data_IF_262501064095
#
_entry.id   IF_262501064095
#
_cell.length_a   1.000
_cell.length_b   1.000
_cell.length_c   1.000
_cell.angle_alpha   90.00
_cell.angle_beta   90.00
_cell.angle_gamma   90.00
#
_symmetry.space_group_name_H-M   'P 1'
#
loop_
_entity.id
_entity.type
_entity.pdbx_description
1 polymer ?
#
# COMPACT_ATOMS: atom_id res chain seq x y z
N UNK A 1 -12.69 -5.67 4.01
CA UNK A 1 -11.75 -6.66 4.99
C UNK A 1 -11.05 -6.03 6.29
N UNK A 2 -11.61 -6.34 7.51
CA UNK A 2 -11.31 -5.78 8.56
C UNK A 2 -9.37 -5.66 8.78
N UNK A 3 -9.01 -4.88 9.50
CA UNK A 3 -7.61 -5.63 9.83
C UNK A 3 -7.53 -6.59 11.07
N UNK A 4 -6.50 -7.14 10.68
CA UNK A 4 -6.21 -8.85 11.29
C UNK A 4 -5.16 -8.50 12.36
N UNK A 5 -5.27 -8.57 13.92
CA UNK A 5 -3.85 -9.07 14.66
C UNK A 5 -4.02 -10.63 14.86
N UNK A 6 -2.98 -11.18 14.04
CA UNK A 6 -2.55 -12.59 14.89
C UNK A 6 -1.95 -12.68 16.68
N UNK A 7 -2.33 -13.37 17.63
CA UNK A 7 -2.11 -13.12 18.63
C UNK A 7 -1.43 -14.90 19.11
N UNK A 8 -0.20 -15.20 19.38
CA UNK A 8 0.30 -16.34 19.39
C UNK A 8 1.20 -16.65 20.72
N UNK A 9 -0.50 -17.31 21.44
CA UNK A 9 0.37 -17.51 22.65
C UNK A 9 -0.27 -19.21 23.34
N UNK A 10 -0.48 -19.62 24.19
CA UNK A 10 -0.68 -20.47 25.16
C UNK A 10 -1.07 -20.20 27.07
N UNK A 11 -2.12 -21.24 26.89
CA UNK A 11 -2.36 -21.69 28.29
C UNK A 11 -3.25 -19.80 29.04
N UNK A 12 -2.60 -19.69 30.19
CA UNK A 12 -3.07 -19.01 30.97
C UNK A 12 -3.12 -17.05 30.10
N UNK A 13 -1.89 -17.32 29.17
CA UNK A 13 -2.09 -15.76 28.68
C UNK A 13 -3.00 -15.85 27.23
N UNK A 14 -3.33 -17.33 27.04
CA UNK A 14 -4.37 -17.15 25.79
C UNK A 14 -5.82 -16.60 26.74
N UNK A 15 -6.23 -17.28 27.86
CA UNK A 15 -7.59 -16.70 28.31
C UNK A 15 -7.23 -15.65 28.48
N UNK A 16 -6.19 -14.86 29.12
CA UNK A 16 -6.39 -13.20 29.50
C UNK A 16 -6.47 -12.44 28.74
N UNK A 17 -6.22 -12.77 27.31
CA UNK A 17 -6.07 -11.96 26.23
C UNK A 17 -7.31 -11.81 25.49
N UNK A 18 -8.13 -13.59 25.21
CA UNK A 18 -9.15 -13.38 24.99
C UNK A 18 -10.19 -12.55 25.59
N UNK A 19 -9.91 -13.11 26.95
CA UNK A 19 -11.29 -12.53 28.15
C UNK A 19 -10.85 -10.54 27.87
N UNK A 20 -9.56 -10.05 27.16
CA UNK A 20 -9.34 -8.51 27.24
C UNK A 20 -10.18 -8.25 26.21
N UNK A 21 -10.03 -9.22 24.75
CA UNK A 21 -10.70 -8.96 23.42
C UNK A 21 -11.71 -9.05 23.14
N UNK A 22 -12.70 -9.28 24.30
CA UNK A 22 -13.93 -9.49 24.36
C UNK A 22 -14.42 -8.12 24.91
N UNK A 23 -13.74 -7.82 25.76
CA UNK A 23 -14.41 -6.72 26.71
C UNK A 23 -13.71 -5.32 25.61
N UNK A 24 -12.83 -5.33 24.87
CA UNK A 24 -12.51 -4.51 24.33
C UNK A 24 -12.84 -4.05 22.79
N UNK A 25 -13.81 -3.10 22.56
CA UNK A 25 -14.53 -3.05 20.90
C UNK A 25 -13.56 -2.72 20.48
N UNK A 26 -12.09 -3.58 19.94
CA UNK A 26 -11.40 -2.46 18.69
C UNK A 26 -11.87 -3.43 17.29
N UNK A 27 -11.51 -1.95 16.79
CA UNK A 27 -11.80 -1.97 15.31
C UNK A 27 -10.81 -2.97 14.09
N UNK A 28 -10.33 -4.09 15.15
CA UNK A 28 -9.56 -5.12 14.65
C UNK A 28 -10.01 -6.60 14.63
N UNK A 29 -9.54 -7.34 13.57
CA UNK A 29 -10.29 -8.85 14.20
C UNK A 29 -9.13 -9.45 14.73
N UNK A 30 -9.73 -10.15 15.56
CA UNK A 30 -7.93 -10.93 16.78
C UNK A 30 -8.42 -12.61 15.80
N UNK A 31 -7.09 -13.06 15.78
CA UNK A 31 -7.21 -14.30 15.14
C UNK A 31 -6.15 -15.10 16.70
N UNK A 32 -6.58 -15.68 17.16
CA UNK A 32 -5.89 -16.57 18.40
C UNK A 32 -5.24 -17.98 17.48
N UNK A 33 -4.28 -17.97 17.52
CA UNK A 33 -3.04 -19.37 17.33
C UNK A 33 -2.92 -20.12 18.54
N UNK A 34 -3.45 -20.68 19.29
CA UNK A 34 -2.53 -21.95 20.49
C UNK A 34 -1.65 -22.30 19.86
N UNK A 35 -0.66 -22.96 20.19
CA UNK A 35 0.70 -23.26 20.09
C UNK A 35 1.34 -23.87 20.98
N UNK A 36 1.32 -25.41 21.02
CA UNK A 36 2.49 -26.05 22.46
C UNK A 36 3.74 -25.76 22.08
N UNK A 37 4.48 -25.64 23.70
CA UNK A 37 5.60 -24.80 23.73
C UNK A 37 6.88 -25.61 23.56
N UNK A 38 6.39 -26.85 22.82
CA UNK A 38 7.85 -28.11 22.25
C UNK A 38 7.54 -27.72 20.92
N UNK A 39 6.87 -26.91 20.07
CA UNK A 39 6.76 -26.86 18.29
C UNK A 39 7.20 -25.69 17.89
N UNK A 40 8.05 -26.11 16.78
CA UNK A 40 8.49 -24.64 16.56
C UNK A 40 7.19 -23.88 16.01
N UNK A 41 7.89 -22.51 16.12
CA UNK A 41 6.51 -21.80 15.68
C UNK A 41 6.85 -21.75 13.91
N UNK A 42 5.63 -22.99 13.29
CA UNK A 42 5.32 -22.77 11.95
C UNK A 42 4.47 -21.84 11.86
N UNK A 43 4.72 -20.94 10.89
CA UNK A 43 3.66 -19.92 10.47
C UNK A 43 3.04 -20.82 9.17
N UNK A 44 1.66 -21.17 9.29
CA UNK A 44 0.54 -21.66 8.41
C UNK A 44 0.83 -20.35 7.06
N UNK A 45 0.57 -20.78 5.71
CA UNK A 45 -0.09 -19.82 4.91
C UNK A 45 -1.19 -19.64 5.29
N UNK A 46 -1.90 -20.10 5.82
CA UNK A 46 -3.25 -18.89 6.71
C UNK A 46 -3.02 -17.76 7.19
N UNK A 47 -1.93 -17.71 7.74
CA UNK A 47 -1.19 -16.27 8.11
C UNK A 47 -0.70 -15.45 7.10
N UNK A 48 -1.11 -15.48 5.59
CA UNK A 48 -0.16 -14.40 5.03
C UNK A 48 -1.32 -13.58 4.67
N UNK A 49 -2.56 -13.52 5.34
CA UNK A 49 -3.52 -11.77 5.31
C UNK A 49 -3.31 -11.33 6.90
N UNK A 50 -2.44 -12.17 7.39
CA UNK A 50 -2.42 -10.95 8.76
C UNK A 50 -1.90 -9.79 9.04
N UNK A 51 -2.24 -8.54 9.23
CA UNK A 51 -1.84 -7.50 9.44
C UNK A 51 -0.26 -7.15 10.57
N UNK A 52 -0.69 -7.66 11.81
CA UNK A 52 0.50 -7.57 12.80
C UNK A 52 0.47 -8.86 13.68
N UNK A 53 1.71 -9.53 14.21
CA UNK A 53 1.48 -10.29 14.88
C UNK A 53 1.84 -10.06 16.55
N UNK A 54 1.16 -10.61 17.55
CA UNK A 54 1.16 -9.88 18.99
C UNK A 54 1.92 -11.48 19.86
N UNK A 55 2.59 -11.30 20.67
CA UNK A 55 3.84 -12.43 21.17
C UNK A 55 4.20 -11.99 22.06
N UNK A 56 4.68 -12.91 23.37
CA UNK A 56 5.98 -12.90 24.27
C UNK A 56 6.94 -13.54 23.90
N UNK A 57 8.21 -12.98 24.81
CA UNK A 57 9.09 -13.60 25.00
C UNK A 57 10.06 -14.05 24.09
N UNK A 58 10.18 -15.51 23.99
CA UNK A 58 11.09 -16.26 23.04
C UNK A 58 10.28 -16.18 21.72
N UNK A 59 8.83 -16.67 21.41
CA UNK A 59 8.12 -16.78 20.60
C UNK A 59 8.24 -16.17 19.74
N UNK A 60 7.81 -14.14 20.45
CA UNK A 60 7.84 -13.10 19.44
C UNK A 60 9.15 -12.88 18.70
N UNK A 61 10.88 -13.19 19.22
CA UNK A 61 11.51 -13.47 18.64
C UNK A 61 11.74 -14.90 17.62
N UNK A 62 11.27 -15.69 17.99
CA UNK A 62 10.58 -17.12 16.87
C UNK A 62 10.02 -16.49 15.54
N UNK A 63 9.31 -15.21 15.70
CA UNK A 63 8.52 -15.23 14.88
C UNK A 63 8.68 -14.04 14.12
N UNK A 64 9.90 -13.15 14.67
CA UNK A 64 10.46 -12.27 14.20
C UNK A 64 11.32 -12.57 12.85
N UNK A 65 12.05 -13.47 12.87
CA UNK A 65 13.15 -14.34 12.25
C UNK A 65 12.19 -14.97 10.92
N UNK A 66 10.93 -15.20 10.97
CA UNK A 66 10.01 -16.11 9.96
C UNK A 66 9.55 -15.33 9.32
N UNK A 67 8.76 -14.08 9.30
CA UNK A 67 7.84 -12.78 8.91
C UNK A 67 8.46 -11.97 8.34
N UNK A 68 8.19 -11.32 7.40
CA UNK A 68 8.64 -9.39 7.28
C UNK A 68 7.48 -8.67 7.81
N UNK A 69 6.40 -9.40 8.32
CA UNK A 69 5.11 -8.86 8.89
C UNK A 69 5.65 -8.21 10.07
N UNK A 70 5.40 -7.37 11.14
CA UNK A 70 5.38 -6.56 11.83
C UNK A 70 4.98 -7.20 13.02
N UNK A 71 5.88 -7.51 14.36
CA UNK A 71 5.38 -8.22 15.38
C UNK A 71 5.97 -7.41 16.72
N UNK A 72 4.74 -7.43 17.46
CA UNK A 72 4.84 -7.36 18.72
C UNK A 72 5.16 -8.03 19.98
N UNK A 73 6.08 -7.25 20.48
CA UNK A 73 6.73 -8.27 21.83
C UNK A 73 6.17 -8.19 22.73
N UNK A 74 5.36 -8.76 23.83
CA UNK A 74 4.85 -7.87 25.17
C UNK A 74 5.71 -8.27 25.90
N UNK A 75 6.34 -7.05 26.98
CA UNK A 75 7.20 -7.49 27.82
C UNK A 75 6.47 -7.11 28.96
N UNK A 76 7.23 -7.92 29.97
CA UNK A 76 7.32 -7.58 31.12
C UNK A 76 7.66 -5.99 31.83
N UNK A 77 7.11 -4.92 32.34
CA UNK A 77 7.07 -3.89 32.96
C UNK A 77 7.71 -3.79 34.58
N UNK A 78 8.38 -2.46 35.05
CA UNK A 78 8.05 -2.53 36.60
C UNK A 78 7.09 -2.27 37.07
N UNK A 79 5.88 -1.71 36.43
CA UNK A 79 4.21 -1.61 36.77
C UNK A 79 3.85 -2.94 37.15
N UNK A 80 3.97 -4.01 35.82
CA UNK A 80 3.48 -5.42 36.04
C UNK A 80 3.99 -5.85 37.34
N UNK A 81 5.30 -6.03 37.73
CA UNK A 81 6.11 -6.39 38.92
C UNK A 81 5.76 -5.90 39.34
N UNK A 82 5.29 -4.64 40.06
CA UNK A 82 4.44 -4.05 41.27
C UNK A 82 2.84 -4.22 41.70
N UNK A 83 2.29 -4.26 40.33
CA UNK A 83 0.53 -5.00 40.72
C UNK A 83 0.77 -6.68 40.79
N UNK A 84 1.72 -7.33 40.42
CA UNK A 84 1.77 -8.79 40.71
C UNK A 84 2.37 -8.92 42.31
N UNK A 85 3.05 -8.15 42.65
CA UNK A 85 3.81 -8.44 43.83
C UNK A 85 2.80 -7.73 44.91
N UNK A 86 1.90 -6.96 44.63
CA UNK A 86 0.86 -6.17 45.59
C UNK A 86 -0.24 -7.40 45.69
N UNK A 87 -0.49 -7.84 45.02
CA UNK A 87 -1.51 -9.27 45.01
C UNK A 87 -0.99 -10.36 45.46
N UNK A 88 0.20 -10.58 45.36
CA UNK A 88 1.18 -11.61 46.24
C UNK A 88 1.17 -11.77 47.50
N UNK A 89 1.98 -10.15 47.97
CA UNK A 89 2.16 -10.00 49.18
C UNK A 89 0.22 -10.19 50.72
N UNK A 90 -0.30 -10.54 49.75
CA UNK A 90 -1.25 -10.62 50.67
C UNK A 90 -1.32 -12.33 50.87
N UNK A 91 -0.74 -12.85 50.36
CA UNK A 91 -0.39 -14.68 50.64
C UNK A 91 0.65 -15.09 51.64
N UNK A 92 1.79 -14.17 51.10
CA UNK A 92 2.89 -14.80 51.46
C UNK A 92 3.65 -13.39 51.38
N UNK A 93 4.51 -13.06 53.46
CA UNK A 93 5.19 -12.00 52.73
C UNK A 93 6.66 -11.97 52.06
N UNK A 94 6.95 -12.71 51.64
CA UNK A 94 8.04 -13.07 50.56
C UNK A 94 7.98 -14.08 49.48
N UNK A 95 7.23 -13.64 48.24
CA UNK A 95 6.74 -14.57 47.56
C UNK A 95 7.91 -14.29 46.62
N UNK A 96 7.59 -15.32 45.60
CA UNK A 96 9.00 -15.91 45.02
C UNK A 96 8.57 -15.20 43.39
N UNK A 97 9.15 -14.92 43.08
CA UNK A 97 9.46 -14.57 41.12
C UNK A 97 9.88 -15.46 40.26
N UNK A 98 9.26 -16.32 39.12
CA UNK A 98 9.78 -16.81 38.82
C UNK A 98 9.58 -16.44 37.03
N UNK A 99 10.76 -16.03 36.13
CA UNK A 99 11.42 -15.53 35.22
C UNK A 99 12.10 -16.50 34.18
N UNK A 100 11.62 -16.21 33.01
CA UNK A 100 12.25 -16.64 31.78
C UNK A 100 13.44 -15.90 31.39
N UNK A 101 14.68 -16.89 31.20
CA UNK A 101 16.20 -16.09 31.05
C UNK A 101 17.03 -15.13 32.15
N UNK A 102 16.53 -15.21 33.66
CA UNK A 102 17.20 -14.57 35.01
C UNK A 102 17.18 -13.07 34.22
N UNK A 103 16.18 -12.27 33.34
CA UNK A 103 16.00 -10.94 33.32
C UNK A 103 15.66 -10.00 34.39
N UNK A 104 16.36 -10.20 35.77
CA UNK A 104 15.80 -8.90 36.66
C UNK A 104 16.02 -7.55 36.07
N UNK A 105 16.52 -7.19 35.34
CA UNK A 105 16.72 -5.75 35.19
C UNK A 105 15.84 -4.40 35.74
N UNK A 106 14.42 -5.09 35.10
CA UNK A 106 13.30 -4.42 35.64
C UNK A 106 12.66 -4.32 36.78
N UNK A 107 12.99 -5.39 37.70
CA UNK A 107 12.57 -5.35 39.15
C UNK A 107 14.03 -4.38 40.12
N UNK A 108 15.80 -4.32 39.46
CA UNK A 108 16.06 -4.21 40.21
C UNK A 108 16.09 -2.30 40.06
N UNK A 109 15.25 -2.34 39.20
CA UNK A 109 15.26 -0.95 38.96
C UNK A 109 14.26 -0.68 40.18
N UNK A 110 13.57 -0.91 40.76
CA UNK A 110 12.72 -0.26 41.73
C UNK A 110 12.46 -0.89 43.16
N UNK A 111 13.64 -2.03 42.89
CA UNK A 111 14.08 -2.22 44.57
C UNK A 111 14.07 -1.44 45.80
N UNK A 112 14.84 -0.65 45.49
CA UNK A 112 14.69 0.93 45.95
C UNK A 112 13.81 1.27 46.58
N UNK A 113 12.77 1.13 45.72
CA UNK A 113 11.32 1.85 46.50
C UNK A 113 10.33 0.73 46.68
N UNK A 114 10.38 -0.46 46.46
CA UNK A 114 9.71 -0.98 47.30
C UNK A 114 9.93 -1.97 48.60
N UNK A 115 9.12 -2.01 49.43
CA UNK A 115 9.60 -2.40 50.92
C UNK A 115 9.74 -3.92 50.96
N UNK A 116 9.33 -4.60 49.91
CA UNK A 116 9.57 -6.40 50.13
C UNK A 116 10.17 -6.31 49.32
N UNK A 117 11.29 -7.47 49.53
CA UNK A 117 12.24 -8.21 48.85
C UNK A 117 11.98 -9.50 48.54
N UNK A 118 11.17 -9.64 47.06
CA UNK A 118 10.57 -11.07 46.82
C UNK A 118 12.12 -11.98 46.55
N UNK A 119 11.84 -13.25 46.47
CA UNK A 119 13.32 -14.02 46.34
C UNK A 119 12.45 -14.47 44.89
N UNK A 120 13.89 -14.48 44.00
CA UNK A 120 14.06 -14.62 42.49
C UNK A 120 14.92 -15.69 42.05
N UNK A 121 14.09 -16.55 41.33
CA UNK A 121 14.38 -17.61 40.73
C UNK A 121 14.03 -17.66 39.27
N UNK A 122 14.81 -18.27 38.34
CA UNK A 122 14.66 -18.22 36.86
C UNK A 122 14.85 -19.79 36.33
N UNK A 123 14.69 -19.89 34.88
CA UNK A 123 14.57 -21.04 34.45
C UNK A 123 14.77 -20.67 32.78
N UNK A 124 15.50 -21.75 32.32
CA UNK A 124 15.69 -21.22 30.72
C UNK A 124 15.45 -23.06 29.81
N UNK A 125 15.11 -23.98 30.75
CA UNK A 125 14.40 -24.75 30.31
C UNK A 125 13.53 -24.93 31.04
N UNK A 126 12.17 -25.46 29.96
CA UNK A 126 10.96 -26.18 30.79
C UNK A 126 10.46 -27.36 32.10
N UNK A 127 11.77 -27.85 31.43
CA UNK A 127 11.63 -29.44 32.44
C UNK A 127 12.19 -28.48 33.71
N UNK A 128 12.40 -27.91 33.55
CA UNK A 128 13.30 -27.30 35.16
C UNK A 128 12.72 -26.31 36.08
N UNK A 129 11.47 -25.73 35.69
CA UNK A 129 10.46 -25.08 35.84
C UNK A 129 9.80 -25.82 37.52
N UNK A 130 9.34 -27.18 36.99
CA UNK A 130 8.34 -27.53 38.40
C UNK A 130 9.43 -28.23 39.06
N UNK A 131 10.59 -28.38 39.22
CA UNK A 131 11.50 -28.31 39.84
C UNK A 131 11.60 -27.28 41.19
N UNK A 132 12.27 -25.96 40.01
CA UNK A 132 11.74 -24.74 41.12
C UNK A 132 10.88 -24.71 41.74
N UNK A 133 9.73 -24.99 41.59
CA UNK A 133 8.81 -24.63 42.38
C UNK A 133 8.34 -25.77 43.10
N UNK A 134 8.84 -26.48 43.48
CA UNK A 134 8.83 -28.24 43.87
C UNK A 134 10.24 -27.55 45.46
N UNK A 135 10.76 -26.91 45.13
CA UNK A 135 11.91 -26.20 45.87
C UNK A 135 11.83 -25.22 47.01
N UNK A 136 10.86 -24.46 45.93
CA UNK A 136 10.06 -23.29 47.04
C UNK A 136 9.22 -23.95 47.64
N UNK A 137 7.88 -24.53 47.41
CA UNK A 137 7.28 -25.02 48.20
C UNK A 137 7.23 -25.97 49.44
N UNK A 138 8.89 -26.55 49.64
CA UNK A 138 9.50 -26.63 50.35
C UNK A 138 10.53 -26.60 51.25
N UNK A 139 10.33 -25.12 50.42
CA UNK A 139 10.66 -23.81 51.68
C UNK A 139 9.80 -23.31 51.94
N UNK A 140 8.82 -23.84 51.99
CA UNK A 140 7.59 -22.80 52.98
C UNK A 140 6.66 -21.85 51.99
N UNK A 141 7.39 -21.63 50.82
CA UNK A 141 6.28 -20.66 50.27
C UNK A 141 5.24 -20.80 50.35
N UNK A 142 4.59 -20.04 49.76
CA UNK A 142 2.62 -19.94 49.84
C UNK A 142 2.27 -19.54 48.65
N UNK A 143 3.52 -18.56 47.88
CA UNK A 143 2.95 -17.29 46.42
C UNK A 143 3.98 -17.51 45.40
N UNK A 144 3.64 -17.66 44.62
CA UNK A 144 4.72 -17.90 43.08
C UNK A 144 3.80 -16.48 41.71
N UNK A 145 4.94 -15.89 41.47
CA UNK A 145 4.38 -14.50 40.73
C UNK A 145 5.26 -14.99 39.53
N UNK A 146 4.47 -15.01 38.31
CA UNK A 146 5.30 -15.77 37.24
C UNK A 146 4.55 -15.76 35.39
N UNK A 147 5.10 -16.03 34.61
CA UNK A 147 4.80 -16.39 33.73
C UNK A 147 3.09 -17.54 33.61
N UNK A 148 2.75 -17.62 32.45
CA UNK A 148 1.15 -18.13 32.48
C UNK A 148 1.69 -20.21 32.83
N UNK A 149 2.71 -20.50 32.34
CA UNK A 149 3.05 -21.62 32.72
C UNK A 149 3.77 -21.56 34.41
N UNK A 150 4.13 -20.64 34.73
CA UNK A 150 4.88 -20.83 35.91
C UNK A 150 3.45 -21.10 37.15
N UNK A 151 2.50 -20.11 36.77
CA UNK A 151 1.13 -20.15 37.40
C UNK A 151 0.24 -21.74 37.16
N UNK A 152 0.27 -22.14 36.09
CA UNK A 152 -0.53 -23.17 35.89
C UNK A 152 0.35 -24.68 36.56
N UNK A 153 1.67 -24.25 36.71
CA UNK A 153 2.53 -25.51 37.52
C UNK A 153 2.43 -25.13 39.33
N UNK A 154 1.95 -23.88 39.42
CA UNK A 154 1.99 -23.55 41.25
C UNK A 154 0.25 -23.86 41.60
N UNK A 155 -0.60 -23.71 40.71
CA UNK A 155 -1.75 -24.51 40.76
C UNK A 155 -1.62 -25.94 40.64
N UNK A 156 -0.79 -26.45 39.97
CA UNK A 156 -1.24 -28.20 40.25
C UNK A 156 -0.83 -28.42 41.52
N UNK A 157 0.24 -28.18 41.60
CA UNK A 157 1.00 -28.12 43.06
C UNK A 157 0.79 -27.05 44.36
N UNK A 158 -0.81 -26.74 44.57
CA UNK A 158 -1.76 -26.06 45.27
C UNK A 158 -0.74 -24.72 45.60
N UNK A 159 -0.06 -24.16 45.40
CA UNK A 159 0.52 -22.79 45.75
C UNK A 159 -0.55 -21.87 45.13
N UNK A 160 -0.86 -20.61 45.42
CA UNK A 160 -1.22 -19.45 44.99
C UNK A 160 -0.68 -19.01 43.70
N UNK A 161 -0.69 -18.62 42.78
CA UNK A 161 -0.35 -17.76 42.25
C UNK A 161 -0.61 -16.29 41.54
N UNK A 162 0.03 -15.73 41.34
CA UNK A 162 -0.24 -14.22 40.60
C UNK A 162 0.52 -14.21 39.17
N UNK A 163 0.31 -14.25 38.33
CA UNK A 163 0.23 -14.00 36.73
C UNK A 163 1.07 -12.77 36.86
N UNK A 164 2.60 -12.60 36.42
CA UNK A 164 3.74 -11.58 36.14
C UNK A 164 2.55 -9.70 35.91
N UNK A 165 2.04 -10.11 34.63
CA UNK A 165 1.35 -9.13 33.74
C UNK A 165 0.24 -9.04 33.79
N UNK A 166 0.13 -7.51 34.02
CA UNK A 166 -1.41 -7.07 34.69
C UNK A 166 -2.18 -6.82 32.97
N UNK A 167 -3.29 -6.52 33.29
CA UNK A 167 -4.81 -6.61 32.63
C UNK A 167 -4.49 -5.70 32.05
N UNK A 168 -3.92 -4.20 32.51
CA UNK A 168 -3.77 -2.81 31.69
C UNK A 168 -2.68 -3.39 30.92
N UNK A 169 -1.54 -3.67 31.41
CA UNK A 169 -0.53 -4.33 29.92
C UNK A 169 -0.96 -4.73 28.97
N UNK A 170 -1.97 -5.96 29.24
CA UNK A 170 -1.93 -6.71 28.27
C UNK A 170 -3.03 -5.45 27.27
N UNK A 171 -4.02 -4.92 27.87
CA UNK A 171 -5.06 -3.72 27.34
C UNK A 171 -3.85 -2.78 26.56
N UNK A 172 -2.74 -2.77 26.90
CA UNK A 172 -2.22 -1.52 26.11
C UNK A 172 -1.43 -2.01 24.85
N UNK A 173 -0.70 -3.59 25.42
CA UNK A 173 -0.39 -4.33 23.89
C UNK A 173 -1.86 -4.32 22.75
N UNK A 174 -2.73 -4.65 23.29
CA UNK A 174 -3.79 -5.44 22.42
C UNK A 174 -4.38 -3.90 21.84
N UNK A 175 -3.96 -2.56 22.30
CA UNK A 175 -4.70 -1.57 21.78
C UNK A 175 -3.29 -1.22 20.85
N UNK A 176 -2.19 -1.15 21.01
CA UNK A 176 -1.16 -0.73 20.09
C UNK A 176 -0.91 -1.71 19.13
N UNK A 177 -1.57 -2.95 19.03
CA UNK A 177 -1.48 -3.38 17.89
C UNK A 177 -2.51 -3.22 16.61
N UNK A 178 -3.76 -3.35 17.28
CA UNK A 178 -5.12 -2.62 17.23
C UNK A 178 -4.52 -1.64 16.05
N UNK A 179 -4.45 -0.33 16.81
CA UNK A 179 -3.61 0.66 16.26
C UNK A 179 -2.74 0.86 14.82
N UNK A 180 -1.36 -0.12 14.99
CA UNK A 180 -0.61 -0.20 14.28
C UNK A 180 -1.08 -1.48 12.81
N UNK A 181 -2.00 -2.48 13.20
CA UNK A 181 -3.12 -3.44 11.89
C UNK A 181 -3.68 -2.12 11.35
N UNK A 182 -4.35 -1.24 12.19
CA UNK A 182 -5.21 -0.55 11.39
C UNK A 182 -4.59 0.43 10.30
N UNK A 183 -3.59 0.95 10.57
CA UNK A 183 -2.51 1.95 10.17
C UNK A 183 -1.91 1.16 9.01
N UNK A 184 -2.00 -0.22 8.93
CA UNK A 184 -0.93 -1.00 8.10
C UNK A 184 -1.83 -1.10 7.10
N UNK A 185 -3.47 -1.72 7.03
CA UNK A 185 -4.30 -2.41 6.37
C UNK A 185 -4.91 -0.90 5.83
N UNK A 186 -5.17 0.98 6.28
CA UNK A 186 -5.40 1.56 5.95
C UNK A 186 -4.19 2.09 4.51
N UNK A 187 -2.94 2.15 5.20
CA UNK A 187 -1.72 2.30 4.15
C UNK A 187 -1.87 1.54 2.75
N UNK A 188 -2.08 -0.05 2.99
CA UNK A 188 -1.93 -0.71 1.81
C UNK A 188 -3.09 -0.73 1.01
N UNK A 189 -4.33 -0.37 2.02
CA UNK A 189 -5.71 -0.13 1.05
C UNK A 189 -5.60 1.23 -0.17
N UNK A 190 -4.79 2.32 0.58
CA UNK A 190 -4.45 3.19 -0.26
C UNK A 190 -3.62 3.27 -1.35
N UNK A 191 -2.11 2.27 -1.21
CA UNK A 191 -1.31 1.90 -2.21
C UNK A 191 -2.05 1.83 -3.12
N UNK A 192 -2.85 0.27 -3.36
CA UNK A 192 -3.62 -0.12 -3.80
C UNK A 192 -4.50 0.59 -4.98
N UNK A 193 -5.35 1.16 -3.87
CA UNK A 193 -6.01 2.13 -4.92
C UNK A 193 -4.93 3.48 -5.88
N UNK A 194 -4.53 3.91 -5.07
CA UNK A 194 -3.59 4.77 -6.12
C UNK A 194 -2.42 3.69 -7.03
N UNK A 195 -1.83 2.60 -7.32
CA UNK A 195 -1.30 1.89 -7.61
C UNK A 195 -2.39 1.03 -9.07
N UNK A 196 -3.85 1.18 -8.50
CA UNK A 196 -5.36 0.90 -9.69
C UNK A 196 -5.02 2.11 -10.51
N UNK A 197 -4.91 3.24 -10.15
CA UNK A 197 -5.08 4.19 -10.92
C UNK A 197 -3.94 4.48 -11.91
N UNK A 198 -2.46 4.31 -11.64
CA UNK A 198 -1.94 4.48 -12.08
C UNK A 198 -1.27 2.93 -13.22
N UNK A 199 -1.52 2.27 -13.16
CA UNK A 199 -2.20 0.74 -13.99
C UNK A 199 -2.75 0.89 -15.11
N UNK A 200 -4.01 1.49 -14.21
CA UNK A 200 -5.26 1.41 -15.39
C UNK A 200 -5.60 2.78 -16.03
N UNK A 201 -4.25 3.61 -16.20
CA UNK A 201 -4.23 4.52 -17.19
C UNK A 201 -3.86 4.30 -18.52
N UNK A 202 -4.59 4.90 -19.79
CA UNK A 202 -4.41 4.69 -21.04
C UNK A 202 -3.38 5.33 -21.32
N UNK A 203 -2.30 5.38 -20.70
CA UNK A 203 -1.10 6.49 -20.85
C UNK A 203 -0.21 5.78 -20.29
N UNK A 204 1.54 5.91 -20.89
CA UNK A 204 2.45 5.43 -20.26
C UNK A 204 3.03 6.78 -18.77
N UNK A 205 2.99 6.22 -17.75
CA UNK A 205 3.45 7.09 -16.55
C UNK A 205 4.74 6.42 -16.08
N UNK A 206 5.92 7.19 -15.89
CA UNK A 206 6.97 7.05 -15.35
C UNK A 206 7.39 7.90 -14.18
N UNK A 207 7.97 7.13 -13.12
CA UNK A 207 8.01 8.31 -11.96
C UNK A 207 10.30 8.07 -11.56
N UNK A 208 10.36 9.04 -11.38
CA UNK A 208 11.71 8.75 -11.11
C UNK A 208 12.37 9.75 -9.74
N UNK A 209 13.93 9.12 -9.20
CA UNK A 209 13.93 10.01 -8.85
C UNK A 209 14.52 11.24 -9.57
N UNK A 210 15.61 12.31 -8.81
CA UNK A 210 16.33 13.66 -9.51
C UNK A 210 17.66 12.46 -10.16
N UNK A 211 17.79 11.44 -10.34
CA UNK A 211 18.93 11.70 -11.31
C UNK A 211 18.68 10.48 -12.30
N UNK A 212 16.80 10.65 -12.58
CA UNK A 212 16.61 9.05 -13.67
C UNK A 212 16.23 8.18 -12.94
N UNK A 213 16.71 7.58 -11.80
CA UNK A 213 16.69 5.74 -11.68
C UNK A 213 15.11 5.98 -11.53
N UNK A 214 14.29 4.89 -12.41
CA UNK A 214 12.94 4.97 -12.37
C UNK A 214 12.47 3.69 -10.95
N UNK A 215 11.22 4.77 -10.40
CA UNK A 215 10.73 4.24 -9.01
C UNK A 215 9.32 3.40 -9.48
N UNK A 216 8.57 3.93 -10.41
CA UNK A 216 7.77 3.52 -10.94
C UNK A 216 7.12 3.58 -12.31
N UNK A 217 6.87 2.36 -12.84
CA UNK A 217 6.65 2.49 -14.27
C UNK A 217 5.38 1.65 -14.38
N UNK A 218 4.06 1.84 -15.32
CA UNK A 218 2.66 1.54 -15.18
C UNK A 218 3.12 0.28 -16.70
N UNK A 219 1.88 -0.20 -17.12
CA UNK A 219 1.94 -1.43 -17.87
C UNK A 219 2.49 -0.82 -19.20
N UNK A 220 1.98 0.45 -19.66
CA UNK A 220 1.36 1.18 -20.76
C UNK A 220 2.94 1.51 -21.00
N UNK A 221 3.50 2.08 -20.14
CA UNK A 221 5.36 2.07 -20.16
C UNK A 221 5.67 1.15 -20.75
N UNK A 222 5.64 0.30 -19.52
CA UNK A 222 6.70 -1.03 -20.18
C UNK A 222 6.41 -1.40 -21.38
N UNK A 223 5.50 -1.46 -22.04
CA UNK A 223 4.79 -1.81 -23.15
C UNK A 223 5.49 -0.65 -24.35
N UNK A 224 5.73 0.26 -24.47
CA UNK A 224 6.00 1.27 -25.02
C UNK A 224 7.76 1.00 -24.91
N UNK A 225 8.13 1.39 -23.99
CA UNK A 225 9.64 0.92 -23.84
C UNK A 225 10.03 -0.75 -24.06
N UNK A 226 9.71 -1.09 -24.20
CA UNK A 226 9.93 -2.87 -24.71
C UNK A 226 10.33 -3.98 -23.57
N UNK A 227 10.33 -3.36 -22.75
CA UNK A 227 10.94 -4.11 -20.99
C UNK A 227 10.07 -4.27 -20.26
N UNK A 228 10.44 -6.04 -19.96
CA UNK A 228 9.40 -6.39 -18.62
C UNK A 228 9.82 -5.49 -17.18
N UNK A 229 8.86 -5.24 -16.63
CA UNK A 229 8.92 -3.93 -15.42
C UNK A 229 9.62 -4.63 -14.47
N UNK A 230 10.03 -5.84 -14.35
CA UNK A 230 10.82 -6.22 -12.93
C UNK A 230 12.54 -5.70 -13.15
N UNK A 231 12.52 -5.64 -14.56
CA UNK A 231 14.13 -5.28 -14.97
C UNK A 231 14.13 -3.59 -15.49
N UNK A 232 12.70 -2.85 -15.30
CA UNK A 232 12.73 -1.56 -15.66
C UNK A 232 12.80 -0.65 -14.05
N UNK A 233 12.40 -1.12 -13.33
CA UNK A 233 12.59 -0.23 -12.00
C UNK A 233 14.20 -0.33 -11.63
N UNK A 234 14.41 0.54 -11.62
CA UNK A 234 16.09 0.90 -10.60
C UNK A 234 17.12 1.09 -12.08
N UNK A 235 16.06 1.01 -13.42
CA UNK A 235 17.19 0.99 -14.33
C UNK A 235 17.64 2.84 -14.32
N UNK A 236 18.14 3.68 -15.42
CA UNK A 236 18.12 5.23 -15.61
C UNK A 236 16.94 5.00 -16.80
N UNK A 237 16.25 6.08 -16.75
CA UNK A 237 14.93 6.30 -17.92
C UNK A 237 16.02 7.03 -18.85
N UNK A 238 17.08 7.74 -18.85
CA UNK A 238 17.97 8.35 -20.19
C UNK A 238 18.43 7.34 -21.01
N UNK A 239 18.86 6.33 -20.46
CA UNK A 239 19.22 4.51 -21.37
C UNK A 239 18.34 4.15 -21.64
N UNK A 240 17.00 4.55 -21.86
CA UNK A 240 15.79 4.19 -22.56
C UNK A 240 15.82 4.47 -24.00
N UNK A 241 16.44 5.91 -24.17
CA UNK A 241 16.44 7.18 -25.08
C UNK A 241 17.71 7.09 -25.95
N UNK A 242 17.51 7.05 -27.30
CA UNK A 242 18.65 6.38 -28.46
C UNK A 242 19.54 8.04 -28.89
N UNK A 243 18.86 9.09 -28.22
CA UNK A 243 18.99 10.66 -29.07
C UNK A 243 19.56 11.57 -28.00
N UNK A 244 19.85 11.31 -26.84
CA UNK A 244 20.27 12.31 -25.75
C UNK A 244 18.93 13.29 -25.57
N UNK A 245 17.85 12.90 -26.10
CA UNK A 245 16.42 13.93 -25.84
C UNK A 245 15.58 13.95 -24.60
N UNK A 246 16.66 13.75 -23.92
CA UNK A 246 16.18 13.92 -22.21
C UNK A 246 17.13 14.51 -21.41
N UNK A 247 18.39 14.77 -22.12
CA UNK A 247 19.50 14.86 -20.86
C UNK A 247 19.41 16.17 -19.86
N UNK A 248 18.64 17.35 -20.80
CA UNK A 248 18.57 18.09 -20.14
C UNK A 248 16.71 18.49 -19.33
N UNK A 249 16.59 17.41 -19.37
CA UNK A 249 15.33 17.11 -18.89
C UNK A 249 15.21 17.63 -16.96
N UNK A 250 16.24 16.78 -16.40
CA UNK A 250 16.42 16.26 -14.92
C UNK A 250 16.81 18.46 -14.66
N UNK A 251 17.10 19.23 -15.07
CA UNK A 251 17.56 20.21 -15.29
C UNK A 251 16.19 21.29 -15.19
N UNK A 252 15.09 21.02 -15.63
CA UNK A 252 13.74 21.81 -15.66
C UNK A 252 13.55 22.14 -14.40
N UNK A 253 13.15 22.92 -14.35
CA UNK A 253 12.41 23.58 -13.17
C UNK A 253 10.28 23.90 -13.30
N UNK A 254 10.39 24.27 -14.01
CA UNK A 254 9.01 24.31 -14.61
C UNK A 254 8.18 22.81 -15.59
N UNK A 255 6.80 22.45 -15.51
CA UNK A 255 6.82 21.50 -16.38
C UNK A 255 6.46 21.70 -18.20
N UNK A 256 7.36 20.96 -18.86
CA UNK A 256 7.71 20.91 -20.30
C UNK A 256 6.68 19.79 -20.36
N UNK A 257 5.60 20.01 -21.06
CA UNK A 257 4.83 19.16 -22.30
C UNK A 257 4.86 19.79 -23.71
N UNK A 258 4.33 18.40 -24.43
CA UNK A 258 4.35 18.21 -26.15
C UNK A 258 5.68 18.10 -26.54
N UNK A 259 6.63 17.40 -25.72
CA UNK A 259 8.00 17.02 -26.43
C UNK A 259 7.76 15.67 -27.19
N UNK A 260 7.99 15.74 -28.09
CA UNK A 260 8.20 14.57 -29.37
C UNK A 260 9.39 13.95 -29.43
N UNK A 261 9.40 12.87 -29.08
CA UNK A 261 10.33 11.83 -29.18
C UNK A 261 9.84 10.68 -29.55
N UNK A 262 10.88 9.86 -30.23
CA UNK A 262 10.78 8.38 -31.37
C UNK A 262 11.72 7.25 -30.55
N UNK A 263 10.86 6.51 -29.71
CA UNK A 263 11.05 5.16 -28.84
C UNK A 263 10.60 4.09 -30.02
N UNK A 264 11.94 3.02 -30.59
CA UNK A 264 11.42 1.79 -31.11
C UNK A 264 11.25 2.61 -32.56
N UNK A 265 11.10 3.48 -33.35
CA UNK A 265 10.74 3.89 -34.63
C UNK A 265 8.98 3.79 -34.12
N UNK A 266 8.94 4.50 -33.44
CA UNK A 266 7.02 5.21 -32.93
C UNK A 266 7.27 6.43 -32.40
N UNK A 267 6.25 7.33 -32.78
CA UNK A 267 6.51 8.72 -32.32
C UNK A 267 5.31 8.63 -31.05
N UNK A 268 6.02 9.42 -30.05
CA UNK A 268 5.22 9.65 -28.48
C UNK A 268 5.58 11.02 -28.15
N UNK A 269 4.61 11.42 -27.75
CA UNK A 269 4.23 12.66 -26.90
C UNK A 269 4.88 12.42 -25.71
N UNK A 270 5.93 13.00 -24.59
CA UNK A 270 6.26 13.11 -23.33
C UNK A 270 5.98 14.61 -22.77
N UNK A 271 5.23 14.85 -21.63
CA UNK A 271 5.22 15.37 -20.35
C UNK A 271 6.47 15.31 -19.46
N UNK A 272 7.27 15.83 -19.28
CA UNK A 272 7.71 15.92 -17.95
C UNK A 272 7.76 17.13 -16.77
N UNK A 273 7.03 16.30 -15.36
CA UNK A 273 6.64 17.29 -14.75
C UNK A 273 7.76 16.73 -13.40
N UNK A 274 8.29 18.55 -12.92
CA UNK A 274 9.58 18.43 -12.04
C UNK A 274 8.67 18.08 -10.59
N UNK A 275 9.41 17.51 -9.88
CA UNK A 275 8.10 17.79 -8.18
C UNK A 275 9.12 17.88 -7.55
N UNK A 276 9.56 19.23 -7.18
CA UNK A 276 10.04 19.44 -6.27
C UNK A 276 10.19 19.74 -4.65
N UNK A 277 10.95 19.53 -3.61
CA UNK A 277 11.10 20.11 -2.01
C UNK A 277 11.88 21.09 -1.50
N UNK A 278 11.84 22.24 -1.30
CA UNK A 278 12.50 23.31 -1.18
C UNK A 278 12.88 23.94 -2.02
N UNK A 279 12.74 23.97 -3.65
CA UNK A 279 13.01 24.64 -4.52
C UNK A 279 13.99 23.05 -5.64
N UNK A 280 14.85 22.07 -4.35
CA UNK A 280 15.49 21.38 -4.81
C UNK A 280 14.53 20.23 -5.63
N UNK A 281 14.70 19.48 -7.03
CA UNK A 281 14.14 18.48 -7.23
C UNK A 281 14.54 17.03 -7.03
N UNK A 282 13.53 16.28 -6.65
CA UNK A 282 13.41 14.94 -5.82
C UNK A 282 12.93 14.17 -6.70
N UNK A 283 11.80 14.37 -7.34
CA UNK A 283 11.40 13.62 -8.61
C UNK A 283 11.16 14.00 -9.68
N UNK A 284 10.65 13.12 -10.88
CA UNK A 284 10.45 13.54 -12.17
C UNK A 284 9.62 12.76 -12.05
N UNK A 285 7.88 13.46 -12.74
CA UNK A 285 6.86 12.60 -13.65
C UNK A 285 6.73 12.62 -14.77
N UNK A 286 6.82 11.65 -15.47
CA UNK A 286 6.67 11.34 -16.97
C UNK A 286 5.48 11.19 -17.28
N UNK A 287 4.99 11.36 -18.56
CA UNK A 287 3.23 10.54 -19.29
C UNK A 287 3.83 11.02 -20.22
N UNK A 288 3.55 9.80 -20.99
CA UNK A 288 4.01 9.40 -22.44
C UNK A 288 2.79 8.68 -23.32
N UNK A 289 2.40 9.65 -24.43
CA UNK A 289 1.01 9.50 -25.09
C UNK A 289 1.48 8.93 -26.37
N UNK A 290 0.69 7.92 -26.57
CA UNK A 290 1.02 7.58 -28.28
C UNK A 290 0.79 8.13 -29.51
N UNK A 291 1.15 8.75 -30.20
CA UNK A 291 0.72 9.91 -30.73
C UNK A 291 -0.46 9.24 -31.74
N UNK A 292 -0.68 8.14 -32.64
CA UNK A 292 -0.86 7.22 -33.09
C UNK A 292 -2.73 7.56 -32.77
N UNK A 293 -2.65 6.87 -30.74
CA UNK A 293 -3.80 6.76 -30.08
C UNK A 293 -4.38 8.35 -30.15
N UNK A 294 -3.60 9.48 -30.33
CA UNK A 294 -4.32 10.55 -29.93
C UNK A 294 -5.05 11.01 -31.46
N UNK A 295 -4.16 10.62 -32.34
CA UNK A 295 -4.69 10.94 -33.83
C UNK A 295 -5.96 10.06 -34.31
N UNK A 296 -6.39 8.75 -33.71
CA UNK A 296 -7.58 7.96 -33.64
C UNK A 296 -7.99 8.71 -33.02
N UNK A 297 -8.73 9.04 -32.03
CA UNK A 297 -9.19 9.63 -31.05
C UNK A 297 -9.84 11.17 -31.45
N UNK A 298 -9.10 11.71 -32.25
CA UNK A 298 -9.44 13.17 -32.64
C UNK A 298 -10.36 12.70 -33.73
N UNK A 299 -9.65 11.85 -34.65
CA UNK A 299 -10.45 11.50 -35.46
C UNK A 299 -11.79 10.84 -35.42
N UNK A 300 -12.33 10.02 -34.73
CA UNK A 300 -13.83 9.53 -34.20
C UNK A 300 -14.26 10.93 -33.12
N UNK A 301 -13.40 11.87 -32.46
CA UNK A 301 -14.29 13.15 -31.97
C UNK A 301 -14.57 14.21 -33.25
N UNK A 302 -14.01 14.19 -34.27
CA UNK A 302 -14.36 14.61 -35.75
C UNK A 302 -15.53 13.95 -36.65
N UNK A 303 -15.33 12.92 -36.28
CA UNK A 303 -17.00 12.37 -36.95
C UNK A 303 -18.05 11.97 -36.20
N UNK A 304 -17.72 12.26 -35.04
CA UNK A 304 -18.78 12.44 -34.07
C UNK A 304 -19.28 13.95 -34.00
N UNK A 305 -18.77 14.55 -34.44
CA UNK A 305 -19.08 16.31 -34.45
C UNK A 305 -19.65 16.67 -35.74
N UNK A 306 -18.81 15.85 -36.91
CA UNK A 306 -19.60 16.12 -38.24
C UNK A 306 -21.14 15.11 -38.49
N UNK A 307 -21.02 14.38 -37.36
CA UNK A 307 -22.70 13.64 -37.37
C UNK A 307 -23.81 14.28 -36.54
N UNK A 308 -23.75 15.66 -35.89
CA UNK A 308 -24.45 16.05 -35.05
C UNK A 308 -24.98 17.46 -35.77
N UNK A 309 -24.79 17.87 -37.01
CA UNK A 309 -25.44 19.09 -37.42
C UNK A 309 -24.56 19.84 -38.72
N UNK A 310 -23.81 19.32 -39.26
CA UNK A 310 -22.90 19.74 -40.62
C UNK A 310 -22.76 18.75 -41.55
N UNK A 311 -23.93 18.06 -41.78
CA UNK A 311 -23.97 17.17 -43.03
C UNK A 311 -24.52 17.84 -43.58
N UNK A 312 -23.64 17.64 -44.94
CA UNK A 312 -24.14 18.54 -46.66
C UNK A 312 -25.16 17.79 -46.91
N UNK A 313 -26.75 18.35 -46.85
CA UNK A 313 -28.21 17.77 -47.38
C UNK A 313 -27.86 18.17 -48.94
N UNK A 314 -27.53 19.12 -49.37
CA UNK A 314 -27.57 19.40 -50.94
C UNK A 314 -26.90 18.86 -52.13
N UNK A 315 -27.45 18.35 -53.35
CA UNK A 315 -26.99 18.12 -54.29
C UNK A 315 -27.33 18.63 -55.28
N UNK A 316 -25.81 18.42 -56.05
CA UNK A 316 -26.60 19.07 -57.77
C UNK A 316 -27.26 18.86 -58.66
N UNK A 317 -28.15 17.61 -58.39
CA UNK A 317 -29.46 17.39 -59.41
C UNK A 317 -30.43 18.10 -58.81
N UNK A 318 -30.17 18.64 -57.15
CA UNK A 318 -31.77 19.61 -57.05
C UNK A 318 -31.35 21.45 -57.79
N UNK A 319 -30.48 21.49 -58.37
CA UNK A 319 -30.27 22.83 -58.90
C UNK A 319 -31.12 22.56 -60.44
N UNK A 320 -31.91 23.82 -60.73
CA UNK A 320 -33.10 24.14 -62.01
C UNK A 320 -32.89 25.38 -62.25
N UNK A 321 -32.27 25.58 -63.50
CA UNK A 321 -31.74 27.03 -63.87
C UNK A 321 -31.44 26.69 -65.89
N UNK A 322 -32.11 27.71 -66.21
CA UNK A 322 -32.15 27.63 -67.83
C UNK A 322 -31.06 28.85 -68.61
N UNK A 323 -30.31 29.50 -67.21
CA UNK A 323 -28.89 30.65 -67.45
C UNK A 323 -28.11 29.47 -67.91
N UNK A 324 -27.37 29.88 -69.13
CA UNK A 324 -25.82 29.03 -69.45
C UNK A 324 -24.97 29.72 -68.39
N UNK A 325 -25.20 30.53 -68.06
CA UNK A 325 -23.35 31.10 -66.77
C UNK A 325 -23.92 30.30 -66.13
N UNK A 326 -25.23 30.07 -65.48
CA UNK A 326 -25.04 29.03 -64.27
C UNK A 326 -25.14 28.16 -64.42
N UNK A 327 -25.44 27.34 -65.93
CA UNK A 327 -25.03 25.93 -66.02
C UNK A 327 -23.41 25.42 -66.50
N UNK A 328 -22.93 26.53 -66.62
CA UNK A 328 -21.18 26.64 -66.78
C UNK A 328 -20.79 26.85 -65.22
N UNK A 329 -21.05 27.42 -64.02
CA UNK A 329 -20.36 27.48 -63.17
C UNK A 329 -20.99 26.22 -62.27
N UNK A 330 -22.21 25.24 -62.57
CA UNK A 330 -22.26 24.13 -62.00
C UNK A 330 -21.58 22.97 -62.56
N UNK A 331 -21.23 23.07 -63.93
CA UNK A 331 -20.23 22.18 -64.43
C UNK A 331 -19.04 22.36 -64.25
N UNK A 332 -18.21 23.80 -63.54
CA UNK A 332 -17.06 24.00 -63.58
C UNK A 332 -16.93 23.02 -62.12
N UNK A 333 -18.19 23.77 -61.26
CA UNK A 333 -17.83 23.10 -59.30
C UNK A 333 -17.63 21.76 -59.64
N UNK A 334 -18.72 21.04 -60.31
CA UNK A 334 -18.61 19.33 -60.60
C UNK A 334 -17.38 18.73 -60.67
N UNK A 335 -16.65 19.46 -61.21
CA UNK A 335 -15.51 19.10 -61.75
C UNK A 335 -14.22 19.17 -60.91
N UNK A 336 -14.24 20.31 -60.22
CA UNK A 336 -13.05 20.82 -59.34
C UNK A 336 -13.77 19.93 -57.96
N UNK A 337 -15.14 19.55 -57.90
CA UNK A 337 -15.32 18.77 -56.53
C UNK A 337 -14.80 17.73 -56.61
N UNK A 338 -13.96 16.88 -57.44
CA UNK A 338 -13.60 15.86 -57.62
C UNK A 338 -11.79 15.61 -57.16
N UNK A 339 -11.10 17.12 -56.80
CA UNK A 339 -9.73 17.27 -56.59
C UNK A 339 -9.92 17.67 -55.15
N UNK A 340 -9.09 17.51 -54.29
CA UNK A 340 -8.41 17.49 -52.70
C UNK A 340 -7.76 19.18 -53.13
N UNK A 341 -8.06 20.31 -53.94
CA UNK A 341 -7.55 21.19 -54.24
C UNK A 341 -8.26 22.26 -52.87
N UNK A 342 -8.29 23.45 -52.65
CA UNK A 342 -9.00 24.69 -51.10
C UNK A 342 -9.95 25.02 -52.31
N UNK A 343 -11.13 25.35 -52.13
CA UNK A 343 -11.64 26.17 -53.14
C UNK A 343 -12.11 27.34 -52.57
N UNK A 344 -12.33 28.61 -53.11
CA UNK A 344 -13.50 29.99 -52.40
C UNK A 344 -14.51 30.45 -53.37
N UNK A 345 -15.48 30.08 -53.01
CA UNK A 345 -16.57 30.38 -53.44
C UNK A 345 -16.95 32.08 -52.91
N UNK A 346 -17.18 32.87 -54.00
CA UNK A 346 -17.83 34.66 -54.00
C UNK A 346 -19.03 35.20 -54.55
N UNK A 347 -19.42 35.84 -53.84
CA UNK A 347 -20.65 36.06 -54.36
C UNK A 347 -21.47 37.21 -53.59
N UNK A 348 -22.86 37.72 -53.76
CA UNK A 348 -23.43 38.55 -53.25
C UNK A 348 -24.14 37.95 -51.90
N UNK A 349 -24.45 38.34 -50.68
CA UNK A 349 -25.47 37.99 -49.80
C UNK A 349 -26.70 37.04 -50.76
N UNK A 350 -27.25 36.00 -50.26
CA UNK A 350 -28.08 35.27 -50.70
C UNK A 350 -28.11 34.36 -52.02
N UNK A 351 -27.42 34.79 -52.19
CA UNK A 351 -26.57 33.80 -53.92
C UNK A 351 -26.77 32.07 -53.80
N UNK A 352 -27.22 32.27 -52.63
CA UNK A 352 -26.77 30.24 -52.46
C UNK A 352 -25.34 29.87 -52.35
N UNK A 353 -24.52 30.68 -51.55
CA UNK A 353 -22.99 29.83 -51.97
C UNK A 353 -22.70 28.62 -50.79
N UNK A 354 -23.64 28.86 -49.84
CA UNK A 354 -23.67 27.39 -48.84
C UNK A 354 -24.35 26.31 -48.94
N UNK A 355 -25.70 26.29 -49.99
CA UNK A 355 -25.73 25.35 -50.60
C UNK A 355 -24.89 24.64 -51.92
N UNK A 356 -24.38 25.56 -52.91
CA UNK A 356 -23.24 25.58 -53.01
C UNK A 356 -22.18 24.61 -52.89
N UNK A 357 -21.61 24.95 -51.72
CA UNK A 357 -20.64 24.73 -50.84
C UNK A 357 -21.37 23.15 -50.32
N UNK A 358 -22.05 23.48 -50.21
CA UNK A 358 -22.64 21.76 -49.83
C UNK A 358 -22.20 20.41 -51.05
N UNK A 359 -23.25 20.93 -51.77
CA UNK A 359 -23.16 19.98 -53.39
C UNK A 359 -22.01 19.77 -53.53
N UNK A 360 -21.08 20.63 -53.70
CA UNK A 360 -19.11 20.27 -53.80
C UNK A 360 -19.23 19.16 -52.94
N UNK A 361 -19.31 19.18 -51.66
CA UNK A 361 -18.85 18.48 -50.27
C UNK A 361 -19.27 17.43 -50.78
N UNK A 362 -20.73 17.00 -51.24
CA UNK A 362 -21.56 15.46 -51.21
C UNK A 362 -20.91 15.29 -52.60
N UNK A 363 -20.10 15.76 -53.46
CA UNK A 363 -19.87 15.09 -54.75
C UNK A 363 -18.45 15.04 -54.63
N UNK A 364 -17.48 15.38 -53.75
CA UNK A 364 -16.23 14.78 -53.45
C UNK A 364 -16.19 13.54 -53.19
#
# INVERSE_FOLDING_TARGET
MRPIVCVLSVGMMSKVIMEQVQQMELPVDFILHELPLNEEVILAPSLDNVDVFLSSGYRAKSITEKTSKPVISIEISSYDILVALSNAIQYDEKPVIIIYENDYSKLNRIRNIISVNPIQDSYNELKNLEQIILKHKSAGRKSIIGSGLACSLAEKHGLVHTFILSQESIRDYLQIASDLAVSIHNKMKNYKQISSVINYANRGIVFTDAHGTISVCNPVAETIFQIDGQRVVGSNIIDLFANNELDRIFDIKETEINILAILNGKEYVFSAIPILHNEKLVNMLFFIDDVNYIQKVDRHIRENLTNKGFTARHHFHQYTSRNPSFQKLMATAKKISKTDESIVIYGETGTGKEVLAQSIHNNS
#
